data_IF_080992132638
#
_entry.id   IF_080992132638
#
_cell.length_a   1.000
_cell.length_b   1.000
_cell.length_c   1.000
_cell.angle_alpha   90.00
_cell.angle_beta   90.00
_cell.angle_gamma   90.00
#
_symmetry.space_group_name_H-M   'P 1'
#
loop_
_entity.id
_entity.type
_entity.pdbx_description
1 polymer ?
#
# COMPACT_ATOMS: atom_id res chain seq x y z
N UNK A 1 4.68 34.74 2.44
CA UNK A 1 4.63 33.95 1.28
C UNK A 1 5.91 33.56 1.58
N UNK A 2 6.22 31.68 1.32
CA UNK A 2 6.97 31.30 1.36
C UNK A 2 7.81 31.61 0.55
N UNK A 3 9.14 31.73 0.48
CA UNK A 3 10.48 31.81 -0.51
C UNK A 3 10.30 30.54 -1.10
N UNK A 4 9.74 30.47 -2.25
CA UNK A 4 10.04 29.04 -2.98
C UNK A 4 11.65 28.75 -3.92
N UNK A 5 12.28 29.66 -3.19
CA UNK A 5 14.03 30.03 -4.39
C UNK A 5 15.05 28.83 -3.22
N UNK A 6 14.56 28.14 -2.31
CA UNK A 6 15.64 27.05 -1.80
C UNK A 6 15.32 25.56 -2.43
N UNK A 7 14.41 25.58 -3.50
CA UNK A 7 14.43 24.44 -4.61
C UNK A 7 15.89 24.61 -5.56
N UNK A 8 16.72 24.26 -4.75
CA UNK A 8 17.31 22.69 -4.85
C UNK A 8 17.22 22.17 -6.36
N UNK A 9 18.17 22.46 -7.00
CA UNK A 9 19.04 22.35 -8.39
C UNK A 9 18.89 20.42 -8.40
N UNK A 10 18.44 19.44 -7.66
CA UNK A 10 18.55 18.16 -7.19
C UNK A 10 17.50 17.30 -7.80
N UNK A 11 16.29 17.72 -8.28
CA UNK A 11 15.59 17.19 -9.46
C UNK A 11 15.76 16.57 -10.36
N UNK A 12 17.20 16.00 -10.72
CA UNK A 12 18.20 15.23 -11.79
C UNK A 12 18.69 14.04 -11.20
N UNK A 13 18.41 13.21 -12.92
CA UNK A 13 18.56 12.04 -12.98
C UNK A 13 20.35 11.62 -12.07
N UNK A 14 20.91 12.43 -12.45
CA UNK A 14 22.31 12.50 -11.87
C UNK A 14 22.73 12.63 -10.37
N UNK A 15 21.74 13.43 -9.74
CA UNK A 15 21.94 13.55 -8.45
C UNK A 15 20.76 12.33 -7.48
N UNK A 16 19.98 11.60 -8.19
CA UNK A 16 19.88 10.78 -7.41
C UNK A 16 20.45 9.54 -7.85
N UNK A 17 21.39 9.06 -8.94
CA UNK A 17 22.31 8.22 -9.30
C UNK A 17 23.44 8.19 -8.04
N UNK A 18 24.03 9.53 -8.17
CA UNK A 18 24.87 10.06 -6.72
C UNK A 18 24.26 9.23 -5.42
N UNK A 19 23.29 9.93 -4.95
CA UNK A 19 22.87 9.18 -3.56
C UNK A 19 22.18 7.42 -3.82
N UNK A 20 22.24 6.98 -4.84
CA UNK A 20 22.46 5.42 -5.23
C UNK A 20 23.52 5.06 -5.20
N UNK A 21 24.86 5.84 -4.96
CA UNK A 21 26.37 5.08 -5.56
C UNK A 21 26.35 4.44 -7.42
N UNK A 22 25.64 4.83 -8.02
CA UNK A 22 25.47 4.57 -9.18
C UNK A 22 26.45 5.49 -9.93
N UNK A 23 27.14 6.62 -9.52
CA UNK A 23 28.04 7.16 -9.83
C UNK A 23 29.57 7.42 -8.84
N UNK A 24 30.32 7.63 -9.91
CA UNK A 24 31.55 7.11 -8.65
C UNK A 24 31.98 8.86 -7.86
N UNK A 25 32.45 8.59 -6.72
CA UNK A 25 32.47 9.95 -5.51
C UNK A 25 33.16 10.89 -6.00
N UNK A 26 34.13 10.66 -6.87
CA UNK A 26 35.32 12.04 -7.52
C UNK A 26 33.85 12.49 -8.53
N UNK A 27 32.92 11.76 -9.04
CA UNK A 27 31.67 12.67 -10.25
C UNK A 27 30.59 13.53 -9.58
N UNK A 28 30.50 12.95 -7.94
CA UNK A 28 29.03 13.84 -7.27
C UNK A 28 29.89 14.55 -6.10
N UNK A 29 29.74 15.89 -6.35
CA UNK A 29 29.96 16.91 -5.21
C UNK A 29 29.04 17.03 -3.88
N UNK A 30 27.87 15.93 -4.09
CA UNK A 30 27.31 16.09 -3.41
C UNK A 30 27.41 14.40 -2.54
N UNK A 31 28.30 14.02 -2.33
CA UNK A 31 28.24 12.69 -1.99
C UNK A 31 28.26 12.45 -0.43
N UNK A 32 28.96 13.55 -0.17
CA UNK A 32 29.10 13.25 1.37
C UNK A 32 27.72 14.00 2.35
N UNK A 33 27.00 14.71 1.70
CA UNK A 33 25.71 15.57 2.03
C UNK A 33 24.67 14.54 1.65
N UNK A 34 24.37 13.41 0.89
CA UNK A 34 23.60 12.70 0.53
C UNK A 34 24.41 11.22 0.67
N UNK A 35 25.10 10.52 1.13
CA UNK A 35 25.53 9.26 1.80
C UNK A 35 24.43 8.87 2.44
N UNK A 36 24.64 8.02 2.91
CA UNK A 36 23.04 7.95 4.01
C UNK A 36 21.50 8.09 3.80
N UNK A 37 21.73 7.98 3.37
CA UNK A 37 20.00 8.65 3.10
C UNK A 37 18.62 7.39 2.96
N UNK A 38 17.79 8.20 3.49
CA UNK A 38 16.82 7.73 3.77
C UNK A 38 15.60 7.83 2.73
N UNK A 39 15.10 6.98 1.72
CA UNK A 39 14.39 7.50 0.66
C UNK A 39 12.82 7.38 1.53
N UNK A 40 11.98 8.43 1.51
CA UNK A 40 10.51 8.39 1.77
C UNK A 40 9.80 8.84 1.19
N UNK A 41 8.69 7.61 0.31
CA UNK A 41 7.80 7.96 -1.06
C UNK A 41 6.52 8.24 -0.21
N UNK A 42 6.09 9.80 -0.65
CA UNK A 42 4.82 10.10 -0.54
C UNK A 42 3.28 9.84 -1.35
N UNK A 43 2.89 9.59 -0.99
CA UNK A 43 1.30 9.76 -1.73
C UNK A 43 0.10 9.93 -1.13
N UNK A 44 -0.85 10.76 -1.53
CA UNK A 44 -1.65 11.39 -0.77
C UNK A 44 -3.74 11.14 -1.65
N UNK A 45 -4.49 10.52 -1.06
CA UNK A 45 -5.78 10.70 -1.30
C UNK A 45 -6.24 11.41 -0.80
N UNK A 46 -6.94 12.30 -1.51
CA UNK A 46 -7.80 13.49 -1.39
C UNK A 46 -7.46 14.52 -0.33
N UNK A 47 -6.28 14.73 -0.70
CA UNK A 47 -5.15 15.88 0.20
C UNK A 47 -6.06 17.02 0.76
N UNK A 48 -6.70 17.60 -0.13
CA UNK A 48 -7.52 18.48 0.20
C UNK A 48 -8.27 18.70 1.42
N UNK A 49 -8.48 17.29 2.21
CA UNK A 49 -9.05 16.80 3.38
C UNK A 49 -8.36 17.33 4.37
N UNK A 50 -7.17 17.50 4.02
CA UNK A 50 -6.33 17.81 5.47
C UNK A 50 -6.02 18.93 5.58
N UNK A 51 -6.25 19.85 4.33
CA UNK A 51 -6.35 21.39 4.40
C UNK A 51 -7.55 22.03 5.23
N UNK A 52 -8.61 21.70 4.73
CA UNK A 52 -9.91 22.04 5.31
C UNK A 52 -10.20 22.20 6.98
N UNK A 53 -9.75 21.42 7.56
CA UNK A 53 -9.98 20.98 9.05
C UNK A 53 -9.41 20.49 9.92
N UNK A 54 -8.91 20.63 11.44
CA UNK A 54 -8.04 19.77 12.23
C UNK A 54 -8.75 18.19 12.65
N UNK A 55 -10.47 18.34 12.79
CA UNK A 55 -10.59 17.30 12.91
C UNK A 55 -11.34 16.17 11.38
N UNK A 56 -10.64 15.18 11.30
CA UNK A 56 -10.18 14.07 10.48
C UNK A 56 -11.59 12.60 10.39
N UNK A 57 -12.48 12.90 11.65
CA UNK A 57 -13.52 12.08 12.00
C UNK A 57 -14.21 11.95 10.23
N UNK A 58 -15.06 12.35 9.90
CA UNK A 58 -15.50 12.99 8.40
C UNK A 58 -14.78 12.97 6.83
N UNK A 59 -13.74 13.92 7.11
CA UNK A 59 -12.27 13.11 6.22
C UNK A 59 -11.72 12.36 5.74
N UNK A 60 -12.83 11.68 4.85
CA UNK A 60 -12.08 10.22 4.33
C UNK A 60 -10.88 10.30 3.46
N UNK A 61 -9.80 10.95 3.96
CA UNK A 61 -8.65 10.64 2.98
C UNK A 61 -7.24 9.86 3.59
N UNK A 62 -6.64 9.93 2.42
CA UNK A 62 -5.31 8.78 3.01
C UNK A 62 -4.04 9.52 2.85
N UNK A 63 -2.86 8.98 3.47
CA UNK A 63 -1.17 9.26 3.53
C UNK A 63 -0.49 7.78 3.54
N UNK A 64 0.05 7.68 2.24
CA UNK A 64 0.82 6.51 2.00
C UNK A 64 2.16 6.90 2.45
N UNK A 65 2.85 5.93 2.82
CA UNK A 65 4.39 5.81 2.84
C UNK A 65 5.33 4.66 2.77
N UNK A 66 6.20 4.95 1.99
CA UNK A 66 7.45 3.57 1.48
C UNK A 66 8.48 3.96 1.94
N UNK A 67 8.87 3.58 3.05
CA UNK A 67 10.55 4.10 3.05
C UNK A 67 11.69 2.64 2.76
N UNK A 68 12.35 3.69 2.04
CA UNK A 68 13.76 3.00 1.48
C UNK A 68 15.22 3.48 2.55
N UNK A 69 15.70 2.38 3.39
CA UNK A 69 16.94 2.96 3.81
C UNK A 69 18.29 2.54 2.61
N UNK A 70 18.98 3.43 2.26
CA UNK A 70 20.19 3.17 1.41
C UNK A 70 20.91 2.28 1.94
N UNK A 71 21.08 2.02 3.66
CA UNK A 71 22.19 1.03 3.97
C UNK A 71 21.51 -0.82 3.73
N UNK A 72 20.33 -0.36 4.08
CA UNK A 72 19.86 -1.55 3.53
C UNK A 72 20.10 -2.40 1.81
N UNK A 73 20.23 -1.49 1.30
CA UNK A 73 20.85 -1.85 -0.42
C UNK A 73 21.71 -3.60 -0.19
N UNK A 74 21.15 -4.22 -0.41
CA UNK A 74 22.32 -5.42 -0.52
C UNK A 74 23.97 -5.17 -0.72
N UNK A 75 24.75 -5.84 -0.03
CA UNK A 75 26.03 -5.92 -0.05
C UNK A 75 25.88 -7.42 -0.48
N UNK A 76 27.13 -7.72 -1.45
CA UNK A 76 27.73 -9.27 -2.05
C UNK A 76 26.71 -10.45 -1.31
N UNK A 77 26.35 -10.30 0.29
CA UNK A 77 26.35 -11.38 1.29
C UNK A 77 24.76 -11.21 1.95
N UNK A 78 23.98 -10.20 1.20
CA UNK A 78 22.76 -9.71 1.85
C UNK A 78 21.47 -10.05 1.42
N UNK A 79 19.93 -10.34 2.00
CA UNK A 79 19.09 -11.10 1.98
C UNK A 79 18.26 -9.52 1.04
N UNK A 80 17.27 -10.43 0.71
CA UNK A 80 15.81 -9.33 0.00
C UNK A 80 15.74 -8.28 1.03
N UNK A 81 15.74 -7.27 0.08
CA UNK A 81 15.75 -5.56 0.90
C UNK A 81 13.91 -5.90 0.09
N UNK A 82 13.46 -5.06 1.14
CA UNK A 82 11.85 -4.80 1.94
C UNK A 82 11.76 -3.49 1.95
N UNK A 83 10.68 -3.13 1.21
CA UNK A 83 10.63 -1.36 1.35
C UNK A 83 9.17 -1.46 2.27
N UNK A 84 9.60 -0.70 3.30
CA UNK A 84 8.44 -0.60 4.90
C UNK A 84 7.62 0.20 4.05
N UNK A 85 6.06 -0.16 4.21
CA UNK A 85 5.41 0.44 3.61
C UNK A 85 4.07 0.77 4.38
N UNK A 86 3.20 2.07 4.86
CA UNK A 86 2.07 2.45 5.48
C UNK A 86 1.31 2.92 4.99
N UNK A 87 0.04 2.84 5.20
CA UNK A 87 -1.16 3.34 4.87
C UNK A 87 -1.90 3.68 5.98
N UNK A 88 -1.69 5.33 6.38
CA UNK A 88 -2.81 5.96 6.74
C UNK A 88 -4.15 5.89 6.21
N UNK A 89 -5.68 6.16 7.41
CA UNK A 89 -6.60 6.11 6.57
C UNK A 89 -7.52 6.99 7.91
N UNK A 90 -7.87 7.98 7.40
CA UNK A 90 -8.83 8.85 8.12
C UNK A 90 -10.51 9.02 7.47
N UNK A 91 -11.61 9.94 8.24
CA UNK A 91 -12.83 9.49 8.26
C UNK A 91 -13.64 8.50 8.67
N UNK A 92 -14.48 8.00 7.74
CA UNK A 92 -15.56 6.94 8.18
C UNK A 92 -15.08 5.66 8.53
N UNK A 93 -15.78 5.04 9.31
CA UNK A 93 -15.65 3.41 9.49
C UNK A 93 -15.45 2.32 8.37
N UNK A 94 -16.38 2.85 7.28
CA UNK A 94 -16.64 2.30 6.26
C UNK A 94 -15.71 2.30 4.97
N UNK A 95 -15.03 3.90 4.79
CA UNK A 95 -13.89 4.03 3.95
C UNK A 95 -12.83 3.77 4.70
N UNK A 96 -12.25 3.47 5.96
CA UNK A 96 -11.34 2.91 6.52
C UNK A 96 -11.42 1.06 6.16
N UNK A 97 -12.14 0.54 6.41
CA UNK A 97 -12.59 -0.94 6.12
C UNK A 97 -12.42 -1.14 3.86
N UNK A 98 -12.47 -0.48 3.55
CA UNK A 98 -12.51 -0.66 1.91
C UNK A 98 -11.34 0.01 1.80
N UNK A 99 -10.55 1.26 2.55
CA UNK A 99 -8.95 1.59 2.61
C UNK A 99 -8.24 -0.08 3.03
N UNK A 100 -8.45 -0.47 3.73
CA UNK A 100 -7.78 -1.61 4.54
C UNK A 100 -7.54 -3.00 3.59
N UNK A 101 -8.92 -3.26 2.99
CA UNK A 101 -9.21 -4.39 1.97
C UNK A 101 -8.55 -3.78 0.85
N UNK A 102 -7.80 -2.90 0.69
CA UNK A 102 -7.54 -2.21 -0.96
C UNK A 102 -5.66 -2.66 -0.29
N UNK A 103 -5.27 -1.72 0.73
CA UNK A 103 -3.88 -2.25 0.49
C UNK A 103 -2.68 -3.29 0.96
N UNK A 104 -2.17 -3.83 -0.15
CA UNK A 104 -1.23 -4.63 -0.31
C UNK A 104 0.01 -4.79 0.84
N UNK A 105 0.47 -3.89 0.97
CA UNK A 105 2.03 -4.22 1.42
C UNK A 105 2.02 -4.51 3.11
N UNK A 106 0.52 -4.75 3.55
CA UNK A 106 0.15 -4.39 5.31
C UNK A 106 -0.95 -4.33 5.58
N UNK A 107 -1.17 -3.97 6.90
CA UNK A 107 -2.20 -3.47 7.36
C UNK A 107 -2.01 -1.56 7.31
N UNK A 108 -3.60 -1.04 7.20
CA UNK A 108 -3.88 -0.20 7.17
C UNK A 108 -3.95 0.79 8.48
N UNK A 109 -3.90 1.84 9.16
CA UNK A 109 -4.20 2.06 10.31
C UNK A 109 -4.87 3.40 10.05
N UNK A 110 -5.91 2.91 10.62
CA UNK A 110 -7.15 3.65 10.51
C UNK A 110 -7.79 4.21 12.16
N UNK A 111 -7.00 5.39 12.80
CA UNK A 111 -7.21 5.67 13.91
C UNK A 111 -7.18 7.03 14.23
N UNK A 112 -6.37 8.09 13.49
CA UNK A 112 -6.12 9.44 13.74
C UNK A 112 -7.76 10.28 13.29
N UNK A 113 -8.25 10.65 14.50
CA UNK A 113 -9.38 12.13 14.53
C UNK A 113 -8.83 13.22 14.32
N UNK A 114 -7.56 13.11 14.45
CA UNK A 114 -7.06 14.71 15.12
C UNK A 114 -5.64 14.60 13.91
N UNK A 115 -5.45 16.02 13.72
CA UNK A 115 -3.64 15.92 12.40
C UNK A 115 -2.78 15.59 13.47
N UNK A 116 -3.23 16.66 14.47
CA UNK A 116 -1.57 16.18 15.52
C UNK A 116 -1.13 14.95 15.46
N UNK A 117 -2.04 13.71 15.85
CA UNK A 117 -1.82 12.83 16.35
C UNK A 117 -1.10 12.03 14.66
N UNK A 118 -1.89 12.13 13.67
CA UNK A 118 -1.17 11.62 12.13
C UNK A 118 0.16 12.37 12.11
N UNK A 119 0.04 13.35 12.30
CA UNK A 119 1.34 14.21 12.61
C UNK A 119 2.71 13.64 13.42
N UNK A 120 1.98 12.62 14.31
CA UNK A 120 3.29 12.40 15.64
C UNK A 120 3.64 10.73 14.77
N UNK A 121 2.56 10.44 14.30
CA UNK A 121 2.71 8.75 14.27
C UNK A 121 3.13 9.01 12.76
N UNK A 122 3.31 9.63 11.90
CA UNK A 122 3.97 9.96 10.77
C UNK A 122 6.01 9.68 11.46
N UNK A 123 5.84 11.21 12.02
CA UNK A 123 7.29 11.37 12.92
C UNK A 123 8.09 10.33 13.53
N UNK A 124 7.27 9.66 14.15
CA UNK A 124 7.96 8.26 14.89
C UNK A 124 8.04 7.13 13.70
N UNK A 125 7.47 7.02 12.79
CA UNK A 125 8.03 6.39 11.88
C UNK A 125 9.12 6.68 11.00
N UNK A 126 9.14 8.33 10.66
CA UNK A 126 10.66 8.65 9.75
C UNK A 126 11.56 9.15 10.71
N UNK A 127 13.11 8.30 10.53
CA UNK A 127 14.31 8.37 11.21
C UNK A 127 15.21 9.73 11.30
N UNK A 128 14.36 11.21 12.38
CA UNK A 128 14.72 12.14 12.65
C UNK A 128 16.20 12.04 12.38
N UNK A 129 17.02 11.38 12.45
CA UNK A 129 18.85 11.30 12.78
C UNK A 129 19.35 11.51 11.31
N UNK A 130 18.32 10.74 10.26
CA UNK A 130 18.88 10.59 8.80
C UNK A 130 19.12 11.34 8.04
N UNK A 131 19.40 11.25 6.98
CA UNK A 131 19.24 12.23 5.31
C UNK A 131 18.19 11.99 4.53
N UNK A 132 16.70 12.24 5.39
CA UNK A 132 15.23 12.18 4.61
C UNK A 132 15.48 12.48 3.04
N UNK A 133 15.05 12.09 2.80
CA UNK A 133 14.76 12.04 1.04
C UNK A 133 13.27 11.98 0.91
N UNK A 134 12.07 13.03 0.65
CA UNK A 134 10.80 12.86 0.04
C UNK A 134 10.78 12.22 -1.25
N UNK A 135 9.77 11.76 -2.00
CA UNK A 135 10.03 10.87 -3.31
C UNK A 135 8.36 11.08 -3.02
N UNK A 136 7.86 11.38 -4.46
CA UNK A 136 6.59 11.56 -4.65
C UNK A 136 6.49 11.59 -6.50
N UNK A 137 5.07 11.35 -7.01
CA UNK A 137 4.64 11.78 -8.20
C UNK A 137 3.79 12.73 -8.52
N UNK A 138 4.53 14.00 -9.33
CA UNK A 138 3.67 14.92 -9.23
C UNK A 138 3.55 15.42 -7.78
N UNK A 139 4.57 15.28 -6.90
CA UNK A 139 3.98 15.42 -5.39
C UNK A 139 3.81 16.87 -4.65
N UNK A 140 3.55 18.03 -5.67
CA UNK A 140 3.52 19.42 -5.40
C UNK A 140 2.23 19.27 -4.36
N UNK A 141 0.92 18.48 -4.77
CA UNK A 141 -0.21 18.69 -3.52
C UNK A 141 0.08 17.83 -2.70
N UNK A 142 0.84 16.50 -2.27
CA UNK A 142 1.00 15.50 -1.46
C UNK A 142 2.13 16.69 0.02
N UNK A 143 2.91 17.83 -0.75
CA UNK A 143 3.65 18.73 0.33
C UNK A 143 2.84 19.76 0.78
N UNK A 144 1.95 20.11 -0.13
CA UNK A 144 1.29 20.82 0.84
C UNK A 144 0.02 20.55 1.90
N UNK A 145 -0.36 19.16 1.75
CA UNK A 145 -1.02 18.13 2.52
C UNK A 145 -0.04 17.74 3.95
N UNK A 146 1.13 17.23 3.48
CA UNK A 146 1.94 17.12 4.51
C UNK A 146 2.47 18.72 5.46
N UNK A 147 2.66 19.70 4.57
CA UNK A 147 2.73 20.93 5.18
C UNK A 147 1.54 21.71 6.12
N UNK A 148 0.13 20.82 5.69
CA UNK A 148 -0.89 21.57 6.43
C UNK A 148 -0.96 20.15 7.62
N UNK A 149 -0.59 19.33 8.27
CA UNK A 149 -0.03 18.72 9.32
C UNK A 149 0.52 19.61 10.04
N UNK A 150 1.83 20.41 9.80
CA UNK A 150 2.72 21.13 10.60
C UNK A 150 3.63 20.24 11.29
N UNK A 151 4.17 19.40 10.35
CA UNK A 151 4.92 18.32 11.00
C UNK A 151 6.49 18.20 10.34
N UNK A 152 6.76 19.58 10.14
CA UNK A 152 8.11 20.29 9.86
C UNK A 152 9.08 19.22 8.74
N UNK A 153 7.67 18.99 7.38
CA UNK A 153 8.35 17.82 6.35
C UNK A 153 8.52 19.07 5.55
N UNK A 154 8.16 19.89 5.20
CA UNK A 154 8.70 21.14 4.04
C UNK A 154 10.64 21.39 3.85
N UNK A 155 11.13 20.80 5.52
CA UNK A 155 12.37 21.05 5.01
C UNK A 155 13.38 20.17 4.34
N UNK A 156 12.88 18.87 4.24
CA UNK A 156 13.31 17.95 3.33
C UNK A 156 13.51 17.87 1.69
N UNK A 157 14.87 17.45 1.48
CA UNK A 157 15.28 17.63 0.03
C UNK A 157 13.51 16.52 -0.80
N UNK A 158 13.52 16.39 -2.16
CA UNK A 158 12.67 15.56 -2.37
C UNK A 158 13.03 15.21 -4.18
N UNK A 159 12.45 14.07 -4.31
CA UNK A 159 12.77 13.45 -5.84
C UNK A 159 10.76 13.71 -6.16
N UNK A 160 10.75 14.33 -7.46
CA UNK A 160 9.23 13.64 -8.52
C UNK A 160 9.79 13.17 -9.48
N UNK A 161 9.23 12.06 -9.47
CA UNK A 161 9.78 11.22 -10.55
C UNK A 161 8.57 11.28 -11.70
N UNK A 162 7.99 12.38 -11.67
CA UNK A 162 7.37 12.64 -12.70
C UNK A 162 7.90 13.47 -13.26
N UNK A 163 8.91 14.78 -12.57
CA UNK A 163 9.99 15.51 -13.56
C UNK A 163 11.04 14.62 -13.78
N UNK A 164 11.41 13.50 -12.86
CA UNK A 164 12.89 12.81 -13.73
C UNK A 164 12.10 12.14 -14.68
N UNK A 165 11.18 11.84 -14.72
CA UNK A 165 10.19 10.62 -15.96
C UNK A 165 10.93 11.21 -17.51
N UNK A 166 10.27 12.46 -17.29
CA UNK A 166 9.91 13.48 -18.24
C UNK A 166 11.60 13.80 -18.78
N UNK A 167 12.35 14.17 -17.91
CA UNK A 167 14.03 14.40 -18.04
C UNK A 167 14.60 13.17 -18.87
N UNK A 168 13.97 11.97 -18.21
CA UNK A 168 15.39 10.49 -18.71
C UNK A 168 14.22 9.75 -20.11
N UNK A 169 13.21 9.78 -19.80
CA UNK A 169 12.60 8.88 -20.98
C UNK A 169 11.97 9.32 -22.11
N UNK A 170 12.38 8.77 -23.37
CA UNK A 170 12.04 9.73 -24.84
C UNK A 170 10.32 9.40 -24.55
N UNK A 171 10.42 11.13 -25.23
CA UNK A 171 8.67 11.18 -26.01
C UNK A 171 8.21 10.17 -26.27
N UNK A 172 7.33 9.79 -25.87
CA UNK A 172 6.51 8.34 -26.46
C UNK A 172 5.51 8.28 -27.41
N UNK A 173 4.77 9.55 -27.03
CA UNK A 173 3.73 10.29 -28.18
C UNK A 173 3.71 11.36 -28.04
N UNK A 174 3.61 12.75 -28.63
CA UNK A 174 3.96 13.85 -29.02
C UNK A 174 2.21 14.33 -28.76
N UNK A 175 1.38 13.44 -28.49
CA UNK A 175 0.06 13.33 -28.12
C UNK A 175 -0.35 13.59 -26.93
N UNK A 176 0.17 12.75 -25.95
CA UNK A 176 -0.24 12.00 -24.66
C UNK A 176 0.94 11.89 -23.88
N UNK A 177 -0.02 12.64 -22.87
CA UNK A 177 0.55 12.29 -21.38
C UNK A 177 1.10 11.29 -20.54
N UNK A 178 1.49 10.32 -21.55
CA UNK A 178 2.31 8.81 -21.05
C UNK A 178 3.42 8.97 -20.19
N UNK A 179 4.17 9.58 -20.31
CA UNK A 179 4.99 9.83 -18.97
C UNK A 179 4.82 10.82 -17.94
N UNK A 180 2.97 11.08 -17.62
CA UNK A 180 2.61 12.08 -16.65
C UNK A 180 2.13 10.93 -15.45
N UNK A 181 1.67 9.80 -15.76
CA UNK A 181 0.96 9.04 -14.83
C UNK A 181 1.46 8.20 -14.44
N UNK A 182 1.89 7.94 -13.09
CA UNK A 182 2.19 6.33 -12.49
C UNK A 182 1.75 5.31 -13.53
N UNK A 183 0.65 5.00 -13.40
CA UNK A 183 0.03 4.22 -14.02
C UNK A 183 1.41 3.68 -15.36
N UNK A 184 0.93 4.77 -16.19
CA UNK A 184 1.50 4.69 -17.39
C UNK A 184 3.08 4.52 -17.53
N UNK A 185 3.77 5.22 -16.39
CA UNK A 185 4.99 4.65 -16.20
C UNK A 185 5.50 3.15 -15.84
N UNK A 186 4.61 2.83 -14.90
CA UNK A 186 4.78 1.82 -14.23
C UNK A 186 4.60 0.18 -15.38
N UNK A 187 3.09 0.68 -16.26
CA UNK A 187 3.31 0.32 -17.44
C UNK A 187 4.39 -0.30 -18.09
N UNK A 188 5.18 0.94 -18.38
CA UNK A 188 6.30 1.12 -19.38
C UNK A 188 7.45 0.20 -19.24
N UNK A 189 7.68 0.55 -17.99
CA UNK A 189 8.83 -0.49 -17.17
C UNK A 189 8.72 -1.76 -16.95
N UNK A 190 7.34 -2.61 -16.99
CA UNK A 190 6.50 -3.39 -16.51
C UNK A 190 7.30 -3.64 -15.45
N UNK A 191 6.73 -2.57 -14.66
CA UNK A 191 6.86 -2.88 -13.06
C UNK A 191 5.41 -3.61 -12.59
N UNK A 192 5.31 -4.35 -10.98
CA UNK A 192 4.69 -4.69 -10.88
C UNK A 192 3.76 -3.94 -10.10
N UNK A 193 2.36 -3.68 -10.56
CA UNK A 193 1.63 -2.90 -9.57
C UNK A 193 -0.05 -3.70 -9.24
N UNK A 194 -0.22 -3.10 -8.56
CA UNK A 194 -1.99 -3.45 -8.23
C UNK A 194 -2.62 -2.03 -7.67
N UNK A 195 -4.09 -2.46 -7.78
CA UNK A 195 -4.88 -1.35 -6.79
C UNK A 195 -4.30 -0.33 -6.28
N UNK A 196 -4.11 0.88 -7.66
CA UNK A 196 -4.00 2.27 -7.52
C UNK A 196 -4.73 2.56 -7.13
N UNK A 197 -5.12 4.17 -6.37
CA UNK A 197 -5.63 4.26 -6.23
C UNK A 197 -5.83 4.54 -4.19
N UNK A 198 -4.70 3.92 -3.93
CA UNK A 198 -4.23 3.76 -2.57
C UNK A 198 -3.24 4.46 -2.40
N UNK A 199 -3.05 5.21 -1.37
CA UNK A 199 -2.16 5.85 -0.88
C UNK A 199 -0.95 4.89 -0.58
N UNK A 200 -0.78 4.13 0.12
CA UNK A 200 0.35 3.55 0.85
C UNK A 200 0.96 2.38 -0.56
N UNK A 201 -0.14 2.06 -1.58
CA UNK A 201 0.40 0.98 -2.62
C UNK A 201 0.95 2.14 -3.62
N UNK A 202 0.35 3.57 -3.97
CA UNK A 202 1.12 4.30 -4.75
C UNK A 202 2.79 4.68 -4.57
N UNK A 203 2.24 5.45 -2.91
CA UNK A 203 4.11 5.40 -2.37
C UNK A 203 4.85 4.31 -2.53
N UNK A 204 4.40 3.46 -2.13
CA UNK A 204 5.46 2.13 -2.64
C UNK A 204 5.68 2.01 -4.27
N UNK A 205 4.87 2.10 -5.01
CA UNK A 205 5.23 1.34 -6.91
C UNK A 205 6.05 2.73 -6.82
N UNK A 206 5.49 4.62 -6.24
CA UNK A 206 5.92 5.36 -6.74
C UNK A 206 8.14 5.42 -6.64
N UNK A 207 8.67 5.04 -5.39
CA UNK A 207 9.56 4.16 -5.04
C UNK A 207 9.77 3.59 -5.75
N UNK A 208 9.84 2.28 -6.12
CA UNK A 208 10.34 0.97 -7.00
C UNK A 208 10.44 2.37 -8.53
N UNK A 209 9.57 2.72 -9.04
CA UNK A 209 9.81 3.46 -9.95
C UNK A 209 10.76 5.00 -10.36
N UNK A 210 10.83 5.14 -8.85
CA UNK A 210 12.53 5.76 -8.63
C UNK A 210 13.92 5.13 -9.01
N UNK A 211 13.63 4.20 -8.58
CA UNK A 211 14.69 3.24 -8.56
C UNK A 211 14.97 2.53 -9.91
N UNK A 212 13.89 2.26 -10.69
CA UNK A 212 13.81 1.97 -12.31
C UNK A 212 14.55 2.92 -12.91
N UNK A 213 13.88 4.79 -12.81
CA UNK A 213 14.68 5.89 -13.35
C UNK A 213 15.99 5.92 -13.10
N UNK A 214 16.32 5.72 -12.30
CA UNK A 214 17.73 5.72 -11.55
C UNK A 214 18.58 5.09 -12.80
N UNK A 215 18.16 3.59 -13.17
CA UNK A 215 18.68 2.69 -14.30
C UNK A 215 18.38 2.82 -15.31
N UNK A 216 17.62 3.48 -15.40
CA UNK A 216 16.76 3.85 -17.05
C UNK A 216 18.24 4.56 -18.10
N UNK A 217 18.99 5.03 -17.63
CA UNK A 217 20.20 5.84 -18.58
C UNK A 217 21.34 4.67 -18.61
N UNK A 218 21.72 3.97 -17.20
CA UNK A 218 23.07 2.92 -17.71
C UNK A 218 22.67 1.89 -18.59
N UNK A 219 21.38 1.82 -19.24
CA UNK A 219 20.98 0.61 -20.27
C UNK A 219 21.89 1.03 -21.34
N UNK A 220 22.76 2.20 -21.69
CA UNK A 220 23.40 2.65 -22.80
C UNK A 220 24.96 2.51 -22.95
N UNK A 221 25.19 2.33 -21.32
CA UNK A 221 26.90 2.65 -20.30
C UNK A 221 27.73 1.68 -20.60
N UNK A 222 28.72 1.34 -20.18
CA UNK A 222 29.81 0.29 -19.89
C UNK A 222 29.29 0.43 -17.98
N UNK A 223 29.32 -0.22 -17.43
CA UNK A 223 29.07 -0.14 -16.01
C UNK A 223 30.64 -0.75 -15.14
N UNK A 224 30.66 -0.65 -14.32
CA UNK A 224 32.01 -1.06 -13.18
C UNK A 224 31.56 -2.31 -12.79
N UNK A 225 31.44 -3.47 -11.88
CA UNK A 225 31.27 -5.15 -11.98
C UNK A 225 30.85 -4.49 -10.67
N UNK A 226 31.14 -3.26 -9.40
CA UNK A 226 30.20 -2.73 -8.16
C UNK A 226 29.03 -2.30 -8.61
N UNK A 227 28.97 -1.52 -9.71
CA UNK A 227 27.73 -0.66 -10.52
C UNK A 227 27.01 -1.75 -10.81
N UNK A 228 27.61 -2.84 -11.87
CA UNK A 228 26.23 -4.02 -12.18
C UNK A 228 25.53 -4.61 -10.83
N UNK A 229 26.13 -4.93 -9.95
CA UNK A 229 25.36 -5.30 -8.57
C UNK A 229 24.58 -4.30 -8.04
N UNK A 230 24.74 -3.19 -7.79
CA UNK A 230 23.96 -2.10 -7.38
C UNK A 230 22.40 -2.08 -8.04
N UNK A 231 22.96 -1.94 -9.47
CA UNK A 231 21.80 -2.15 -10.63
C UNK A 231 21.14 -3.02 -10.34
N UNK A 232 21.80 -4.61 -10.66
CA UNK A 232 21.11 -5.91 -9.93
C UNK A 232 19.93 -5.61 -8.85
N UNK A 233 20.32 -5.15 -7.40
CA UNK A 233 20.07 -5.26 -6.67
C UNK A 233 18.20 -4.09 -6.37
N UNK A 234 19.15 -2.60 -7.10
CA UNK A 234 17.62 -1.91 -7.17
C UNK A 234 16.59 -2.43 -8.73
N UNK A 235 16.92 -3.39 -9.24
CA UNK A 235 15.79 -3.72 -10.19
C UNK A 235 15.28 -4.62 -9.33
N UNK A 236 16.18 -5.57 -8.83
CA UNK A 236 15.35 -7.13 -7.60
C UNK A 236 14.40 -6.30 -6.82
N UNK A 237 14.59 -5.01 -6.02
CA UNK A 237 13.44 -4.27 -5.30
C UNK A 237 12.40 -4.19 -5.99
N UNK A 238 12.52 -3.36 -7.42
CA UNK A 238 11.52 -2.86 -7.98
C UNK A 238 10.59 -3.65 -8.71
N UNK A 239 11.17 -4.86 -8.96
CA UNK A 239 10.65 -6.29 -9.16
C UNK A 239 9.51 -7.22 -8.79
N UNK A 240 10.73 -7.01 -7.35
CA UNK A 240 10.01 -7.61 -6.09
C UNK A 240 8.26 -8.33 -6.82
N UNK A 241 7.84 -9.67 -6.51
CA UNK A 241 6.50 -9.82 -6.65
C UNK A 241 5.36 -8.96 -5.69
N UNK A 242 4.36 -8.48 -6.22
CA UNK A 242 3.61 -8.33 -5.52
C UNK A 242 3.25 -9.52 -3.80
N UNK A 243 2.49 -9.13 -3.31
CA UNK A 243 2.15 -9.76 -1.64
C UNK A 243 0.69 -10.60 -2.50
N UNK A 244 0.66 -11.52 -2.23
CA UNK A 244 -0.65 -12.35 -2.50
C UNK A 244 -1.99 -11.48 -2.30
N UNK A 245 -2.79 -10.99 -3.38
CA UNK A 245 -3.89 -9.75 -3.23
C UNK A 245 -5.03 -10.49 -2.15
N UNK A 246 -4.89 -9.93 -0.98
CA UNK A 246 -6.41 -10.24 -0.17
C UNK A 246 -7.98 -9.81 -1.08
N UNK A 247 -8.88 -11.15 -1.44
CA UNK A 247 -9.60 -11.19 -1.44
C UNK A 247 -10.57 -10.30 -1.30
N UNK A 248 -11.26 -9.49 -2.62
CA UNK A 248 -11.70 -8.15 -2.52
C UNK A 248 -13.36 -8.55 -2.03
N UNK A 249 -13.66 -7.69 -1.27
CA UNK A 249 -15.74 -8.39 -0.81
C UNK A 249 -16.30 -8.25 -1.92
N UNK A 250 -15.84 -7.19 -3.08
CA UNK A 250 -16.56 -7.21 -4.24
C UNK A 250 -16.69 -8.77 -4.88
N UNK A 251 -15.21 -9.20 -5.02
CA UNK A 251 -15.18 -10.44 -5.90
C UNK A 251 -15.42 -11.67 -5.52
N UNK A 252 -15.37 -11.51 -4.10
CA UNK A 252 -16.06 -12.33 -3.26
C UNK A 252 -17.50 -12.40 -3.49
N UNK A 253 -17.96 -11.25 -3.64
CA UNK A 253 -19.42 -11.17 -3.78
C UNK A 253 -20.03 -11.71 -5.35
N UNK A 254 -18.98 -11.38 -6.12
CA UNK A 254 -19.22 -12.20 -7.64
C UNK A 254 -18.91 -13.42 -7.95
N UNK A 255 -17.81 -13.98 -6.98
CA UNK A 255 -17.92 -15.30 -7.03
C UNK A 255 -19.20 -16.03 -6.19
N UNK A 256 -19.37 -15.74 -5.16
CA UNK A 256 -21.09 -15.40 -4.34
C UNK A 256 -22.34 -16.06 -5.68
N UNK A 257 -22.03 -14.43 -6.38
CA UNK A 257 -23.12 -14.74 -7.69
C UNK A 257 -22.91 -15.66 -8.61
N UNK A 258 -21.59 -15.48 -9.06
CA UNK A 258 -21.32 -17.18 -10.06
C UNK A 258 -22.09 -18.59 -9.70
N UNK A 259 -21.29 -18.76 -8.29
CA UNK A 259 -22.06 -19.90 -7.98
C UNK A 259 -23.10 -20.39 -7.37
N UNK A 260 -23.72 -19.01 -7.43
CA UNK A 260 -25.25 -19.06 -7.19
C UNK A 260 -25.98 -19.80 -8.32
N UNK A 261 -25.25 -18.89 -9.55
CA UNK A 261 -26.12 -18.91 -10.83
C UNK A 261 -25.93 -20.26 -11.11
N UNK A 262 -24.37 -21.08 -10.92
CA UNK A 262 -23.93 -22.42 -11.25
C UNK A 262 -24.71 -22.56 -10.72
N UNK A 263 -25.31 -23.22 -9.50
CA UNK A 263 -25.98 -23.66 -8.86
C UNK A 263 -27.36 -23.65 -9.29
N UNK A 264 -27.78 -22.82 -9.77
CA UNK A 264 -29.48 -22.51 -10.17
C UNK A 264 -29.39 -23.40 -11.65
N UNK A 265 -28.21 -23.28 -12.48
CA UNK A 265 -27.93 -23.79 -13.47
C UNK A 265 -28.29 -25.95 -13.81
N UNK A 266 -27.38 -25.71 -12.54
CA UNK A 266 -27.30 -27.58 -12.38
C UNK A 266 -28.25 -27.99 -11.42
N UNK A 267 -29.26 -26.88 -11.11
CA UNK A 267 -30.65 -26.99 -10.39
C UNK A 267 -31.66 -27.18 -11.77
N UNK A 268 -31.75 -26.95 -12.99
CA UNK A 268 -32.60 -26.77 -13.83
C UNK A 268 -32.42 -28.25 -14.56
N UNK A 269 -31.10 -28.76 -14.93
CA UNK A 269 -30.82 -29.98 -15.76
C UNK A 269 -30.63 -31.53 -14.40
N UNK A 270 -31.16 -31.29 -13.12
CA UNK A 270 -31.51 -32.06 -12.05
C UNK A 270 -32.85 -33.04 -12.78
N UNK A 271 -32.78 -34.19 -12.82
CA UNK A 271 -33.79 -34.84 -12.73
C UNK A 271 -34.72 -34.65 -11.74
N UNK A 272 -35.69 -35.09 -11.83
CA UNK A 272 -36.55 -35.00 -10.65
C UNK A 272 -36.75 -36.19 -9.82
N UNK A 273 -36.30 -37.19 -10.28
CA UNK A 273 -35.67 -38.17 -8.96
C UNK A 273 -34.67 -37.88 -7.84
N UNK A 274 -33.30 -37.42 -8.85
CA UNK A 274 -32.49 -36.81 -8.45
C UNK A 274 -32.07 -35.76 -7.37
N UNK A 275 -33.44 -34.71 -7.37
CA UNK A 275 -34.10 -33.09 -6.58
C UNK A 275 -34.90 -34.17 -5.47
N UNK A 276 -35.99 -35.35 -5.87
CA UNK A 276 -36.37 -35.92 -4.82
C UNK A 276 -35.27 -36.96 -3.68
N UNK A 277 -34.77 -37.54 -4.53
CA UNK A 277 -33.33 -38.08 -3.14
C UNK A 277 -32.82 -36.95 -2.68
N UNK A 278 -31.98 -36.51 -3.09
CA UNK A 278 -31.63 -35.20 -2.64
C UNK A 278 -32.42 -34.31 -1.35
N UNK A 279 -33.54 -34.48 -1.13
CA UNK A 279 -34.65 -33.73 -0.88
C UNK A 279 -34.62 -34.53 0.22
N UNK A 280 -34.96 -35.71 0.46
CA UNK A 280 -35.21 -36.89 0.83
C UNK A 280 -33.81 -37.12 2.39
N UNK A 281 -32.73 -37.19 1.75
CA UNK A 281 -31.18 -37.20 2.43
C UNK A 281 -31.04 -35.95 3.67
N UNK A 282 -31.54 -34.71 2.80
CA UNK A 282 -31.65 -33.82 3.71
C UNK A 282 -32.50 -34.04 4.65
N UNK A 283 -34.14 -34.25 4.68
CA UNK A 283 -34.39 -34.32 5.66
C UNK A 283 -33.99 -35.36 6.81
N UNK A 284 -33.54 -36.71 6.46
CA UNK A 284 -32.93 -37.68 7.63
C UNK A 284 -32.35 -37.08 8.16
N UNK A 285 -31.10 -35.98 7.60
CA UNK A 285 -30.01 -35.23 8.49
C UNK A 285 -30.21 -34.30 9.14
N UNK A 286 -31.22 -33.90 9.14
CA UNK A 286 -32.50 -32.70 9.63
C UNK A 286 -32.59 -33.68 10.90
N UNK A 287 -33.68 -34.23 10.80
CA UNK A 287 -34.19 -35.70 11.67
C UNK A 287 -33.05 -35.91 12.13
N UNK A 288 -32.00 -36.80 11.75
CA UNK A 288 -30.99 -36.86 12.81
C UNK A 288 -30.31 -35.85 14.03
N UNK A 289 -30.10 -34.85 13.11
CA UNK A 289 -29.49 -33.20 13.89
C UNK A 289 -30.78 -33.18 14.75
N UNK A 290 -31.74 -33.27 15.07
CA UNK A 290 -32.81 -33.11 16.45
C UNK A 290 -32.66 -34.30 17.17
N UNK A 291 -32.71 -35.23 16.77
CA UNK A 291 -32.89 -36.30 17.75
C UNK A 291 -31.48 -36.49 18.39
N UNK A 292 -30.02 -35.90 17.95
CA UNK A 292 -28.96 -35.57 18.29
C UNK A 292 -28.79 -35.03 19.47
N UNK A 293 -29.77 -33.78 19.55
CA UNK A 293 -30.21 -32.53 20.57
C UNK A 293 -31.04 -33.16 21.72
N UNK A 294 -31.96 -33.79 21.76
CA UNK A 294 -32.75 -34.64 22.67
C UNK A 294 -31.94 -34.60 24.13
N UNK A 295 -30.70 -35.53 23.94
CA UNK A 295 -30.65 -35.98 25.36
C UNK A 295 -29.72 -34.23 25.97
N UNK A 296 -29.06 -33.63 25.15
CA UNK A 296 -28.97 -32.47 25.82
C UNK A 296 -30.50 -31.30 26.54
N UNK A 297 -31.34 -30.94 25.56
CA UNK A 297 -32.12 -30.67 26.48
C UNK A 297 -32.81 -31.46 27.50
N UNK A 298 -32.88 -32.47 27.50
CA UNK A 298 -32.95 -33.16 29.10
C UNK A 298 -32.34 -33.63 30.17
N UNK A 299 -30.87 -33.05 29.78
CA UNK A 299 -30.09 -32.67 30.88
C UNK A 299 -30.25 -31.64 31.55
N UNK A 300 -30.80 -30.46 30.26
CA UNK A 300 -30.45 -29.29 30.92
C UNK A 300 -32.32 -29.06 32.15
N UNK A 301 -33.12 -29.83 31.76
CA UNK A 301 -34.31 -29.96 32.20
C UNK A 301 -33.77 -31.12 33.50
N UNK A 302 -33.48 -31.93 34.02
CA UNK A 302 -32.96 -32.53 34.79
C UNK A 302 -32.33 -31.21 35.84
N UNK A 303 -31.23 -30.78 35.33
CA UNK A 303 -30.67 -30.06 36.32
C UNK A 303 -31.61 -28.49 36.64
N UNK A 304 -32.07 -27.84 36.08
CA UNK A 304 -33.44 -27.52 36.18
C UNK A 304 -34.39 -27.97 37.70
N UNK A 305 -34.75 -29.23 37.26
CA UNK A 305 -35.60 -29.34 38.47
C UNK A 305 -34.58 -29.28 39.94
N UNK A 306 -33.80 -30.04 39.62
CA UNK A 306 -32.65 -29.97 40.92
C UNK A 306 -32.59 -28.64 41.67
N UNK A 307 -32.49 -27.76 41.20
CA UNK A 307 -32.74 -26.09 41.45
C UNK A 307 -33.93 -25.96 42.04
N UNK A 308 -35.32 -26.50 41.99
CA UNK A 308 -36.38 -26.09 42.33
C UNK A 308 -37.02 -25.92 44.02
N UNK A 309 -36.29 -26.70 44.87
CA UNK A 309 -36.69 -27.14 45.90
C UNK A 309 -35.97 -25.36 47.23
N UNK A 310 -35.32 -24.59 46.82
CA UNK A 310 -34.87 -23.42 47.55
C UNK A 310 -35.17 -21.97 47.43
N UNK A 311 -36.55 -21.86 47.71
CA UNK A 311 -37.39 -20.58 47.92
C UNK A 311 -38.10 -20.42 48.71
N UNK A 312 -38.07 -20.22 50.44
CA UNK A 312 -39.18 -20.02 51.27
C UNK A 312 -39.32 -19.07 50.71
N UNK A 313 -40.81 -18.93 50.68
CA UNK A 313 -42.17 -17.58 50.58
C UNK A 313 -41.87 -16.79 51.85
N UNK A 314 -41.45 -15.60 51.50
CA UNK A 314 -41.58 -14.01 52.58
C UNK A 314 -41.74 -12.98 51.51
#
# INVERSE_FOLDING_TARGET
MVDTNTNIKHNSVQALQGVLRLTPPSQSPLYEDVKDAVFVAIDCENASEFMKCNSLENANSQIGLAILDTRDLPGPDSSIVNISTYNFATGTSKYGKRVSTRFLFGKSYNLCTQKEQLAEQIKNIIPESRNIILVGHAIRQDLMALSSLDAGFLEYRFFDTQTIARSVLPVINKNMKANESLHNLLKYFNCPFDRLHCAGNDANFTLRLLLLLAIYPLKKVTLQPDQEEIVKNLKNIAYNPLPAPKPYPHDIALARKQGRRQRKLRARFQDSDTIARVRAERARKKEGKLVARIPEMWEILEAASALGDFLPLR
#
